data_IF_553397674572
#
_entry.id   IF_553397674572
#
_cell.length_a   1.000
_cell.length_b   1.000
_cell.length_c   1.000
_cell.angle_alpha   90.00
_cell.angle_beta   90.00
_cell.angle_gamma   90.00
#
_symmetry.space_group_name_H-M   'P 1'
#
loop_
_entity.id
_entity.type
_entity.pdbx_description
1 polymer ?
#
# COMPACT_ATOMS: atom_id res chain seq x y z
N UNK A 1 14.91 10.66 -25.05
CA UNK A 1 14.79 10.24 -25.84
C UNK A 1 14.83 8.98 -25.99
N UNK A 2 13.44 8.60 -26.73
CA UNK A 2 13.51 7.09 -27.17
C UNK A 2 13.16 7.01 -28.01
N UNK A 3 13.43 6.30 -29.10
CA UNK A 3 13.04 6.22 -30.51
C UNK A 3 13.29 4.54 -30.60
N UNK A 4 12.26 4.40 -31.85
CA UNK A 4 11.60 3.39 -32.73
C UNK A 4 12.92 3.09 -33.96
N UNK A 5 12.81 1.78 -34.49
CA UNK A 5 13.76 2.00 -35.33
C UNK A 5 13.22 2.39 -36.35
N UNK A 6 11.84 2.77 -36.75
CA UNK A 6 10.70 3.27 -37.66
C UNK A 6 10.21 5.05 -37.57
N UNK A 7 11.74 4.98 -37.34
CA UNK A 7 10.91 6.97 -37.16
C UNK A 7 10.65 7.51 -37.95
N UNK A 8 9.41 7.81 -38.27
CA UNK A 8 8.48 8.42 -38.77
C UNK A 8 7.20 9.58 -38.02
N UNK A 9 7.65 9.55 -36.79
CA UNK A 9 7.01 10.39 -36.27
C UNK A 9 7.67 11.36 -34.81
N UNK A 10 8.09 12.57 -35.20
CA UNK A 10 8.30 13.62 -34.32
C UNK A 10 6.67 14.10 -33.53
N UNK A 11 6.78 14.20 -31.90
CA UNK A 11 5.75 14.78 -31.55
C UNK A 11 6.12 15.67 -30.28
N UNK A 12 6.26 17.25 -30.53
CA UNK A 12 6.55 17.71 -29.52
C UNK A 12 5.20 17.89 -28.82
N UNK A 13 5.61 18.05 -27.10
CA UNK A 13 4.23 18.16 -26.40
C UNK A 13 5.17 19.95 -25.37
N UNK A 14 3.95 20.98 -25.52
CA UNK A 14 4.21 21.87 -24.36
C UNK A 14 3.47 21.77 -23.74
N UNK A 15 3.62 22.05 -21.99
CA UNK A 15 2.85 22.24 -21.28
C UNK A 15 3.28 23.05 -20.42
N UNK A 16 2.06 24.20 -20.03
CA UNK A 16 2.18 25.14 -18.58
C UNK A 16 2.76 24.32 -17.38
N UNK A 17 4.13 25.04 -16.84
CA UNK A 17 4.25 24.56 -15.42
C UNK A 17 3.30 25.49 -14.62
N UNK A 18 3.35 24.68 -13.55
CA UNK A 18 2.23 25.15 -12.26
C UNK A 18 3.66 25.53 -11.17
N UNK A 19 3.87 26.81 -10.16
CA UNK A 19 4.43 26.71 -9.56
C UNK A 19 4.30 25.73 -8.10
N UNK A 20 4.52 24.75 -7.78
CA UNK A 20 3.67 24.40 -6.46
C UNK A 20 4.97 24.20 -5.54
N UNK A 21 3.97 25.02 -3.77
CA UNK A 21 5.22 24.90 -3.07
C UNK A 21 5.81 23.40 -2.54
N UNK A 22 6.93 23.53 -2.55
CA UNK A 22 7.68 22.12 -2.31
C UNK A 22 7.70 21.82 -1.00
N UNK A 23 6.66 21.44 0.17
CA UNK A 23 7.20 21.28 1.60
C UNK A 23 7.80 19.66 1.25
N UNK A 24 8.97 19.80 1.70
CA UNK A 24 9.60 18.27 2.12
C UNK A 24 9.69 17.57 3.83
N UNK A 25 8.82 16.79 3.72
CA UNK A 25 8.70 15.63 4.60
C UNK A 25 9.73 14.69 5.03
N UNK A 26 10.72 15.13 5.83
CA UNK A 26 11.62 13.74 5.96
C UNK A 26 11.55 12.58 6.14
N UNK A 27 12.08 11.66 5.34
CA UNK A 27 11.73 10.46 5.52
C UNK A 27 11.95 9.83 6.94
N UNK A 28 11.43 8.49 7.09
CA UNK A 28 11.49 8.36 8.58
C UNK A 28 12.51 7.55 8.81
N UNK A 29 13.44 7.07 9.48
CA UNK A 29 14.62 6.18 9.48
C UNK A 29 14.26 5.37 10.42
N UNK A 30 12.84 5.23 10.87
CA UNK A 30 12.33 3.96 11.46
C UNK A 30 13.09 2.29 11.72
N UNK A 31 12.96 1.86 12.32
CA UNK A 31 13.46 0.11 12.20
C UNK A 31 11.91 -0.32 11.97
N UNK A 32 11.68 -1.37 10.86
CA UNK A 32 10.73 -2.08 10.57
C UNK A 32 10.49 -3.06 11.52
N UNK A 33 9.50 -3.62 12.04
CA UNK A 33 9.34 -4.56 12.71
C UNK A 33 9.13 -6.05 11.89
N UNK A 34 8.97 -5.59 11.01
CA UNK A 34 8.87 -6.43 9.78
C UNK A 34 8.71 -6.43 8.40
N UNK A 35 9.73 -6.84 7.60
CA UNK A 35 9.75 -7.02 6.06
C UNK A 35 9.18 -7.80 5.54
N UNK A 36 8.28 -7.91 4.77
CA UNK A 36 7.34 -9.08 3.86
C UNK A 36 8.03 -8.74 2.13
N UNK A 37 8.50 -9.42 1.73
CA UNK A 37 8.85 -9.49 0.39
C UNK A 37 8.00 -10.35 -0.61
N UNK A 38 7.42 -10.24 -1.67
CA UNK A 38 6.15 -10.61 -2.40
C UNK A 38 6.32 -10.67 -3.96
N UNK A 39 5.74 -11.17 -4.99
CA UNK A 39 5.37 -10.83 -5.58
C UNK A 39 4.11 -9.83 -6.31
N UNK A 40 4.56 -8.30 -6.37
CA UNK A 40 3.88 -7.50 -7.16
C UNK A 40 2.27 -7.77 -7.35
N UNK A 41 2.44 -8.86 -8.53
CA UNK A 41 1.13 -9.37 -9.10
C UNK A 41 0.46 -10.39 -8.17
N UNK A 42 0.94 -10.77 -7.44
CA UNK A 42 -0.21 -11.66 -6.25
C UNK A 42 -0.65 -10.38 -5.01
N UNK A 43 0.27 -9.30 -4.53
CA UNK A 43 0.07 -8.64 -3.65
C UNK A 43 -1.14 -7.91 -4.41
N UNK A 44 -1.23 -7.61 -5.33
CA UNK A 44 -2.05 -6.54 -6.36
C UNK A 44 -3.51 -7.43 -6.38
N UNK A 45 -3.57 -9.05 -6.43
CA UNK A 45 -4.71 -10.07 -6.56
C UNK A 45 -4.92 -9.88 -5.25
N UNK A 46 -4.21 -9.81 -3.88
CA UNK A 46 -4.97 -10.08 -3.21
C UNK A 46 -5.36 -8.44 -2.39
N UNK A 47 -4.94 -7.36 -2.63
CA UNK A 47 -5.44 -5.92 -2.39
C UNK A 47 -6.92 -5.93 -3.32
N UNK A 48 -7.12 -6.03 -4.23
CA UNK A 48 -8.34 -6.41 -5.26
C UNK A 48 -9.31 -7.37 -4.49
N UNK A 49 -8.93 -8.50 -4.60
CA UNK A 49 -10.22 -9.51 -3.66
C UNK A 49 -10.61 -8.94 -2.36
N UNK A 50 -9.65 -8.21 -1.47
CA UNK A 50 -10.24 -7.81 -0.07
C UNK A 50 -11.05 -6.68 -0.44
N UNK A 51 -10.60 -5.85 -1.57
CA UNK A 51 -11.57 -4.76 -1.66
C UNK A 51 -12.93 -4.65 -2.26
N UNK A 52 -13.22 -6.27 -3.03
CA UNK A 52 -14.58 -6.46 -3.09
C UNK A 52 -15.56 -7.10 -1.97
N UNK A 53 -14.81 -7.50 -1.07
CA UNK A 53 -15.23 -7.54 0.13
C UNK A 53 -15.53 -6.58 1.40
N UNK A 54 -14.49 -5.73 1.16
CA UNK A 54 -14.41 -4.98 2.07
C UNK A 54 -13.46 -3.17 2.48
N UNK A 55 -13.61 -2.46 3.04
CA UNK A 55 -12.84 -1.10 2.79
C UNK A 55 -11.39 -0.89 3.66
N UNK A 56 -10.88 -2.21 4.20
CA UNK A 56 -10.35 -2.02 4.80
C UNK A 56 -9.07 -3.54 5.21
N UNK A 57 -8.09 -3.69 5.20
CA UNK A 57 -7.46 -5.18 5.18
C UNK A 57 -6.48 -5.36 6.59
N UNK A 58 -6.85 -5.70 7.27
CA UNK A 58 -5.08 -6.10 8.46
C UNK A 58 -4.63 -6.93 7.93
N UNK A 59 -3.74 -6.33 8.14
CA UNK A 59 -1.89 -7.06 7.78
C UNK A 59 -1.16 -7.62 8.97
N UNK A 60 -1.09 -8.75 9.35
CA UNK A 60 -0.70 -9.29 10.31
C UNK A 60 0.72 -10.53 9.95
N UNK A 61 1.85 -9.75 10.74
CA UNK A 61 2.58 -10.96 10.81
C UNK A 61 3.34 -11.84 11.50
N UNK A 62 3.63 -13.08 11.63
CA UNK A 62 3.47 -14.14 12.46
C UNK A 62 5.10 -14.64 12.24
N UNK A 63 5.59 -15.82 13.44
CA UNK A 63 6.56 -16.45 13.02
C UNK A 63 6.49 -17.43 11.64
N UNK A 64 5.22 -18.05 11.95
CA UNK A 64 4.08 -18.56 10.79
C UNK A 64 3.92 -18.08 9.00
N UNK A 65 4.38 -16.71 8.99
CA UNK A 65 3.89 -16.36 7.91
C UNK A 65 3.66 -14.71 8.21
N UNK A 66 2.80 -14.04 6.62
CA UNK A 66 1.86 -13.37 6.68
C UNK A 66 0.86 -13.55 6.46
N UNK A 67 -0.29 -12.68 7.05
CA UNK A 67 -1.85 -13.11 6.59
C UNK A 67 -2.26 -12.09 6.36
N UNK A 68 -4.04 -12.07 5.50
CA UNK A 68 -4.29 -10.68 5.52
C UNK A 68 -5.51 -11.31 5.44
N UNK A 69 -6.60 -10.47 6.50
CA UNK A 69 -7.70 -10.51 6.89
C UNK A 69 -8.72 -9.23 6.68
N UNK A 70 -9.72 -9.06 6.88
CA UNK A 70 -10.93 -7.96 6.72
C UNK A 70 -11.80 -8.15 7.86
N UNK A 71 -12.52 -6.99 8.69
CA UNK A 71 -12.84 -7.32 9.74
C UNK A 71 -14.51 -7.57 9.57
N UNK A 72 -15.28 -7.39 8.48
CA UNK A 72 -16.42 -7.92 8.11
C UNK A 72 -16.85 -9.48 7.97
N UNK A 73 -16.27 -10.15 8.40
CA UNK A 73 -16.34 -11.86 8.23
C UNK A 73 -15.58 -12.66 9.40
N UNK A 74 -14.52 -11.87 10.03
CA UNK A 74 -14.07 -12.53 11.12
C UNK A 74 -14.29 -12.03 12.13
N UNK A 75 -14.52 -13.26 12.74
CA UNK A 75 -15.04 -13.42 13.88
C UNK A 75 -13.81 -13.56 15.41
N UNK A 76 -13.77 -12.36 16.10
CA UNK A 76 -12.86 -12.31 16.96
C UNK A 76 -11.82 -13.14 17.33
N UNK A 77 -10.79 -13.39 16.87
CA UNK A 77 -9.67 -14.40 16.79
C UNK A 77 -8.64 -13.48 17.76
N UNK A 78 -8.78 -13.55 19.09
CA UNK A 78 -7.52 -13.19 19.64
C UNK A 78 -5.69 -13.51 18.94
N UNK A 79 -5.61 -12.95 18.27
CA UNK A 79 -4.09 -13.10 17.59
C UNK A 79 -3.21 -12.38 18.28
N UNK A 80 -2.05 -13.29 18.85
CA UNK A 80 -0.83 -13.27 19.47
C UNK A 80 0.04 -12.90 18.39
N UNK A 81 -0.07 -12.05 17.62
CA UNK A 81 1.02 -11.40 16.58
C UNK A 81 1.58 -10.48 16.91
N UNK A 82 2.95 -10.68 16.49
CA UNK A 82 4.19 -9.66 16.66
C UNK A 82 4.12 -8.42 16.00
N UNK A 83 3.11 -8.17 14.76
CA UNK A 83 2.77 -6.99 14.55
C UNK A 83 1.23 -6.91 13.70
N UNK A 84 0.12 -6.47 14.38
CA UNK A 84 -0.49 -6.37 13.67
C UNK A 84 -1.22 -4.86 13.00
N UNK A 85 -1.53 -4.33 12.00
CA UNK A 85 -2.12 -3.39 11.24
C UNK A 85 -3.07 -3.12 10.38
N UNK A 86 -4.15 -2.31 10.56
CA UNK A 86 -5.32 -1.93 9.97
C UNK A 86 -4.57 -1.00 8.74
N UNK A 87 -4.95 -1.39 7.68
CA UNK A 87 -4.64 -0.06 6.34
C UNK A 87 -6.36 -0.33 5.19
N UNK A 88 -6.47 1.12 5.03
CA UNK A 88 -7.37 1.22 3.73
C UNK A 88 -6.96 0.77 2.82
N UNK A 89 -7.90 -0.38 1.51
CA UNK A 89 -7.28 -0.54 0.40
C UNK A 89 -7.47 -0.02 -0.33
N UNK A 90 -8.36 1.23 -0.75
CA UNK A 90 -8.24 2.51 -1.43
C UNK A 90 -7.15 2.66 -1.81
N UNK A 91 -5.85 3.16 -0.86
CA UNK A 91 -4.62 3.40 -1.07
C UNK A 91 -3.65 2.57 -1.56
N UNK A 92 -3.71 0.84 -1.12
CA UNK A 92 -3.03 -0.12 -1.55
C UNK A 92 -3.41 -0.34 -3.05
N UNK A 93 -4.45 -0.52 -3.52
CA UNK A 93 -4.71 -0.77 -4.70
C UNK A 93 -4.26 0.31 -5.50
N UNK A 94 -3.80 1.79 -5.21
CA UNK A 94 -3.26 2.82 -5.95
C UNK A 94 -2.03 2.54 -6.01
N UNK A 95 -1.09 2.20 -5.00
CA UNK A 95 0.18 1.25 -5.05
C UNK A 95 0.26 0.27 -6.15
N UNK A 96 -0.16 -0.71 -5.81
CA UNK A 96 -0.07 -1.88 -7.01
C UNK A 96 -0.13 -1.32 -8.30
N UNK A 97 -0.46 0.08 -8.78
CA UNK A 97 -0.44 0.46 -10.41
C UNK A 97 0.87 0.31 -10.27
N UNK A 98 1.93 0.92 -9.80
CA UNK A 98 3.58 0.65 -10.11
C UNK A 98 4.27 -0.72 -10.16
N UNK A 99 3.51 -1.32 -9.93
CA UNK A 99 3.64 -3.01 -9.93
C UNK A 99 4.59 -3.07 -11.99
N UNK A 100 4.79 -2.18 -12.30
CA UNK A 100 5.22 -2.71 -13.72
C UNK A 100 6.78 -1.68 -13.76
N UNK A 101 6.61 -0.82 -12.77
CA UNK A 101 8.11 0.27 -12.32
C UNK A 101 9.45 -0.59 -11.65
N UNK A 102 8.82 -1.89 -11.37
CA UNK A 102 9.69 -3.04 -10.28
C UNK A 102 11.32 -2.62 -11.34
N UNK A 103 11.22 -3.15 -12.22
CA UNK A 103 12.88 -3.15 -13.36
C UNK A 103 13.27 -1.83 -13.29
N UNK A 104 12.83 -0.86 -13.12
CA UNK A 104 13.60 0.52 -13.49
C UNK A 104 14.14 1.23 -12.62
N UNK A 105 13.78 1.13 -11.39
CA UNK A 105 14.12 1.53 -10.00
C UNK A 105 13.33 1.37 -8.75
N UNK A 106 13.26 2.06 -7.90
CA UNK A 106 12.37 2.03 -6.79
C UNK A 106 11.02 3.32 -6.50
N UNK A 107 10.03 3.09 -6.31
CA UNK A 107 9.13 3.63 -5.78
C UNK A 107 8.39 3.41 -4.26
N UNK A 108 8.62 4.11 -3.19
CA UNK A 108 8.22 3.97 -1.71
C UNK A 108 6.80 4.94 -1.57
N UNK A 109 6.02 3.91 -0.92
CA UNK A 109 4.76 4.11 -0.58
C UNK A 109 4.75 4.49 0.82
N UNK A 110 4.17 5.36 1.64
CA UNK A 110 3.88 5.30 3.00
C UNK A 110 2.60 5.62 3.24
N UNK A 111 1.98 4.91 4.20
CA UNK A 111 0.53 4.68 4.61
C UNK A 111 0.34 4.49 5.90
N UNK A 112 -0.09 5.37 6.31
CA UNK A 112 -0.55 5.33 7.93
C UNK A 112 -1.57 4.28 8.32
N UNK A 113 -1.67 3.44 9.31
CA UNK A 113 -2.79 2.67 9.72
C UNK A 113 -3.72 3.29 10.23
N UNK A 114 -4.97 2.47 10.24
CA UNK A 114 -5.96 3.00 10.42
C UNK A 114 -6.01 3.11 12.04
N UNK A 115 -6.31 3.99 13.13
CA UNK A 115 -6.39 3.74 14.26
C UNK A 115 -7.85 3.41 14.49
N UNK A 116 -7.95 2.47 15.53
CA UNK A 116 -8.96 2.42 15.92
C UNK A 116 -9.40 2.63 17.30
N UNK A 117 -10.21 3.81 17.45
CA UNK A 117 -11.02 4.52 18.85
C UNK A 117 -11.41 3.64 19.54
N UNK A 118 -10.72 3.41 20.17
CA UNK A 118 -11.38 2.12 21.60
C UNK A 118 -12.80 3.20 22.26
N UNK A 119 -13.36 2.39 21.52
CA UNK A 119 -14.96 2.72 22.45
C UNK A 119 -14.75 2.57 24.05
N UNK A 120 -14.26 3.74 25.24
CA UNK A 120 -14.16 3.14 25.77
C UNK A 120 -15.76 2.78 26.53
N UNK A 121 -15.49 1.72 27.32
CA UNK A 121 -16.90 0.83 27.45
C UNK A 121 -17.58 1.79 28.53
N UNK A 122 -18.42 2.58 28.41
CA UNK A 122 -18.86 3.35 29.24
C UNK A 122 -19.87 2.07 29.80
N UNK A 123 -18.88 1.23 30.98
CA UNK A 123 -19.76 0.72 31.81
C UNK A 123 -21.22 1.28 32.58
N UNK A 124 -22.32 1.22 33.43
CA UNK A 124 -22.99 1.43 33.62
C UNK A 124 -22.85 2.59 35.06
#
# INVERSE_FOLDING_TARGET
>A
MFESPTQDKIADFEMKLMDIDSEHLGTPETEYQAIVRMSSAEFARICKNFSSIGDTVVISVTKKGVKFSTKEEATIIEMNDPVSLTFALRYLNSFTKASPLAEMGYIRFYLAPKIEEDEEETEP
#
